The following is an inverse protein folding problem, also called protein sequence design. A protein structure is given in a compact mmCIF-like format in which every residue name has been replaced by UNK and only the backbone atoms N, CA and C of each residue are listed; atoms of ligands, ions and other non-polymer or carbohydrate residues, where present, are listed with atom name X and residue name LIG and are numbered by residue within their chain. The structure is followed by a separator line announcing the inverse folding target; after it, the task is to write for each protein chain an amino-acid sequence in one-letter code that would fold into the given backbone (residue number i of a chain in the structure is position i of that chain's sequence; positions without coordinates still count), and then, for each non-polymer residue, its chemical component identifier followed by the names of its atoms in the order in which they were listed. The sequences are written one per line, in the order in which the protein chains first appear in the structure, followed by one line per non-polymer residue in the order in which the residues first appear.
data_IF_077331770120
#
_entry.id   IF_077331770120
#
_cell.length_a   1.000
_cell.length_b   1.000
_cell.length_c   1.000
_cell.angle_alpha   90.00
_cell.angle_beta   90.00
_cell.angle_gamma   90.00
#
_symmetry.space_group_name_H-M   'P 1'
#
loop_
_entity.id
_entity.type
_entity.pdbx_description
1 polymer ?
#
# COMPACT_ATOMS: atom_id res chain seq x y z
N UNK A 1 -6.20 25.02 8.59
CA UNK A 1 -6.90 23.72 7.88
C UNK A 1 -5.47 23.04 8.44
N UNK A 2 -5.41 21.87 9.74
CA UNK A 2 -5.18 20.85 9.86
C UNK A 2 -5.22 19.82 9.33
N UNK A 3 -4.50 19.10 8.31
CA UNK A 3 -4.99 18.06 7.33
C UNK A 3 -4.78 17.09 8.71
N UNK A 4 -5.94 16.63 9.03
CA UNK A 4 -5.55 15.29 9.81
C UNK A 4 -5.55 14.62 8.65
N UNK A 5 -4.32 14.21 8.54
CA UNK A 5 -3.59 13.03 8.17
C UNK A 5 -4.35 11.62 9.32
N UNK A 6 -5.48 11.42 8.96
CA UNK A 6 -5.78 9.94 9.53
C UNK A 6 -4.90 8.76 9.20
N UNK A 7 -3.39 8.88 9.88
CA UNK A 7 -2.97 7.56 9.45
C UNK A 7 -3.97 6.78 9.79
N UNK A 8 -4.58 5.87 8.65
CA UNK A 8 -5.45 4.69 9.42
C UNK A 8 -4.16 3.77 9.31
N UNK A 9 -3.98 2.99 10.82
CA UNK A 9 -2.84 2.21 10.78
C UNK A 9 -3.40 0.69 10.50
N UNK A 10 -2.59 0.75 9.29
CA UNK A 10 -2.70 -0.68 8.38
C UNK A 10 -1.57 -1.79 9.36
N UNK A 11 -2.16 -2.57 9.77
CA UNK A 11 -1.37 -3.81 10.41
C UNK A 11 -0.34 -4.22 9.25
N UNK A 12 0.51 -4.46 10.12
CA UNK A 12 1.99 -4.88 10.00
C UNK A 12 1.75 -6.09 8.68
N UNK A 13 0.89 -7.10 8.48
CA UNK A 13 0.38 -8.01 7.88
C UNK A 13 -0.34 -7.62 6.50
N UNK A 14 -1.16 -6.54 6.80
CA UNK A 14 -1.73 -6.14 5.51
C UNK A 14 -1.01 -5.21 4.80
N UNK A 15 0.07 -4.58 5.49
CA UNK A 15 1.16 -3.95 4.13
C UNK A 15 1.88 -4.91 3.88
N UNK A 16 2.40 -6.22 4.16
CA UNK A 16 3.21 -7.33 3.31
C UNK A 16 2.62 -7.97 2.45
N UNK A 17 0.65 -8.18 2.59
CA UNK A 17 -0.04 -8.94 1.58
C UNK A 17 -0.25 -7.87 0.55
N UNK A 18 -0.32 -7.01 0.88
CA UNK A 18 -0.61 -5.50 -0.49
C UNK A 18 0.80 -5.58 -1.21
N UNK A 19 1.94 -5.72 -0.57
CA UNK A 19 3.06 -5.46 -1.10
C UNK A 19 3.83 -6.39 -2.12
N UNK A 20 3.61 -7.81 -1.58
CA UNK A 20 3.48 -9.02 -2.26
C UNK A 20 2.11 -9.35 -3.27
N UNK A 21 1.15 -8.36 -3.33
CA UNK A 21 0.25 -8.70 -4.29
C UNK A 21 0.93 -7.90 -5.50
N UNK A 22 1.22 -6.64 -5.34
CA UNK A 22 2.04 -5.59 -6.11
C UNK A 22 3.37 -6.15 -6.59
N UNK A 23 3.99 -7.40 -5.66
CA UNK A 23 5.34 -7.91 -6.45
C UNK A 23 5.16 -8.76 -7.56
N UNK A 24 3.51 -9.28 -7.62
CA UNK A 24 3.32 -10.17 -8.90
C UNK A 24 3.29 -9.49 -10.09
N UNK A 25 3.87 -10.60 -11.28
CA UNK A 25 4.32 -10.08 -12.43
C UNK A 25 3.17 -9.74 -13.49
N UNK A 26 3.18 -8.74 -13.91
CA UNK A 26 1.44 -8.30 -14.68
C UNK A 26 0.56 -7.64 -13.28
N UNK A 27 0.60 -7.25 -11.89
CA UNK A 27 0.10 -6.67 -11.33
C UNK A 27 0.28 -4.90 -11.24
N UNK A 28 -0.27 -4.43 -11.29
CA UNK A 28 -0.59 -3.14 -11.24
C UNK A 28 -0.41 -2.39 -9.83
N UNK A 29 0.08 -1.60 -9.43
CA UNK A 29 -0.32 -1.09 -8.06
C UNK A 29 -1.72 -0.15 -7.91
N UNK A 30 -2.13 0.12 -9.11
CA UNK A 30 -3.02 0.76 -9.64
C UNK A 30 -4.11 0.06 -9.00
N UNK A 31 -4.37 -0.98 -9.55
CA UNK A 31 -5.36 -2.16 -9.56
C UNK A 31 -5.28 -2.58 -7.92
N UNK A 32 -3.93 -3.13 -7.54
CA UNK A 32 -4.03 -3.63 -6.12
C UNK A 32 -4.94 -2.25 -5.07
N UNK A 33 -4.71 -0.82 -5.38
CA UNK A 33 -4.96 -0.34 -4.70
C UNK A 33 -6.50 -0.03 -4.85
N UNK A 34 -7.36 0.15 -5.75
CA UNK A 34 -8.56 -0.01 -5.94
C UNK A 34 -9.18 -1.07 -5.35
N UNK A 35 -9.01 -2.58 -5.44
CA UNK A 35 -9.17 -3.49 -4.98
C UNK A 35 -9.18 -3.34 -3.29
N UNK A 36 -8.17 -2.73 -2.98
CA UNK A 36 -7.77 -2.79 -1.28
C UNK A 36 -8.56 -1.06 -0.92
N UNK A 37 -9.34 -0.32 -1.67
CA UNK A 37 -9.58 0.68 -1.40
C UNK A 37 -8.80 2.24 -0.76
N UNK A 38 -7.23 1.46 -0.70
CA UNK A 38 -5.93 2.67 -0.04
C UNK A 38 -5.92 3.53 -1.63
N UNK A 39 -4.93 4.34 -0.76
CA UNK A 39 -4.18 5.28 -2.09
C UNK A 39 -2.94 4.35 -2.52
N UNK A 40 -2.75 4.51 -4.24
CA UNK A 40 -1.63 3.86 -4.72
C UNK A 40 -0.20 4.45 -4.18
N UNK A 41 -0.23 5.66 -3.34
CA UNK A 41 0.96 6.09 -3.26
C UNK A 41 1.72 5.33 -1.66
N UNK A 42 0.27 4.64 -0.99
CA UNK A 42 0.83 3.88 0.42
C UNK A 42 1.55 2.86 -0.35
N UNK A 43 1.30 2.12 -1.15
CA UNK A 43 1.92 0.76 -1.91
C UNK A 43 3.21 1.14 -2.49
N UNK A 44 3.38 2.61 -2.86
CA UNK A 44 4.98 2.80 -3.37
C UNK A 44 5.86 2.57 -2.06
N UNK A 45 5.25 3.21 -0.69
CA UNK A 45 5.77 3.58 0.22
C UNK A 45 5.93 2.55 1.15
N UNK A 46 5.13 1.72 1.01
CA UNK A 46 5.53 0.39 1.82
C UNK A 46 6.45 -0.51 1.07
N UNK A 47 6.43 -0.90 -0.27
CA UNK A 47 7.42 -1.23 -1.13
C UNK A 47 8.88 -0.94 -1.01
N UNK A 48 9.32 0.21 -0.92
CA UNK A 48 10.21 1.08 -0.29
C UNK A 48 10.53 0.57 1.29
N UNK A 49 9.91 0.26 1.82
CA UNK A 49 9.91 -0.12 3.48
C UNK A 49 10.22 -1.25 3.46
N UNK A 50 9.59 -2.55 2.77
CA UNK A 50 10.00 -3.50 2.61
C UNK A 50 11.62 -3.91 2.07
N UNK A 51 12.00 -2.83 1.27
CA UNK A 51 12.95 -3.07 0.44
C UNK A 51 14.87 -3.04 1.33
N UNK A 52 14.37 -1.83 1.87
CA UNK A 52 15.21 -1.64 2.50
C UNK A 52 15.44 -2.51 3.97
#
# INVERSE_FOLDING_TARGET
MARKTKYDYYDESFKAIAVKLVSLPGVYAKDVAEVLDINPIMLYRWKKEYRE
#
